data_IF_598688687537
#
_entry.id   IF_598688687537
#
_cell.length_a   1.000
_cell.length_b   1.000
_cell.length_c   1.000
_cell.angle_alpha   90.00
_cell.angle_beta   90.00
_cell.angle_gamma   90.00
#
_symmetry.space_group_name_H-M   'P 1'
#
loop_
_entity.id
_entity.type
_entity.pdbx_description
1 polymer ?
#
# COMPACT_ATOMS: atom_id res chain seq x y z
N UNK A 1 -13.01 31.83 -18.08
CA UNK A 1 -13.86 29.89 -17.46
C UNK A 1 -12.72 30.06 -16.45
N UNK A 2 -13.27 30.00 -15.51
CA UNK A 2 -12.90 29.95 -14.05
C UNK A 2 -13.07 28.48 -13.42
N UNK A 3 -11.81 27.62 -13.71
CA UNK A 3 -12.15 25.72 -12.81
C UNK A 3 -12.06 26.33 -12.01
N UNK A 4 -13.06 25.11 -11.00
CA UNK A 4 -13.25 25.03 -9.40
C UNK A 4 -12.41 24.58 -8.73
N UNK A 5 -12.15 25.18 -8.41
CA UNK A 5 -10.54 24.40 -7.32
C UNK A 5 -10.75 23.59 -5.74
N UNK A 6 -12.14 23.65 -5.67
CA UNK A 6 -12.65 23.45 -4.87
C UNK A 6 -12.64 21.32 -4.24
N UNK A 7 -12.23 20.91 -5.35
CA UNK A 7 -11.90 19.74 -5.62
C UNK A 7 -11.01 18.72 -4.63
N UNK A 8 -10.15 19.25 -4.47
CA UNK A 8 -8.78 18.45 -3.56
C UNK A 8 -8.59 18.56 -2.55
N UNK A 9 -9.36 19.70 -1.73
CA UNK A 9 -9.63 19.35 -0.74
C UNK A 9 -10.70 18.53 0.13
N UNK A 10 -11.61 18.39 -0.41
CA UNK A 10 -12.81 17.50 -0.07
C UNK A 10 -12.56 15.87 -0.61
N UNK A 11 -11.73 15.84 -1.10
CA UNK A 11 -10.52 14.05 -1.28
C UNK A 11 -9.96 13.76 -0.25
N UNK A 12 -9.20 15.09 -0.27
CA UNK A 12 -8.28 14.71 1.11
C UNK A 12 -8.23 14.13 2.58
N UNK A 13 -9.72 14.99 2.29
CA UNK A 13 -10.72 14.58 4.22
C UNK A 13 -11.28 13.44 4.10
N UNK A 14 -11.77 13.01 2.59
CA UNK A 14 -12.24 11.42 2.59
C UNK A 14 -11.37 10.60 2.30
N UNK A 15 -10.46 10.76 2.25
CA UNK A 15 -9.42 9.84 1.66
C UNK A 15 -8.54 9.40 3.16
N UNK A 16 -8.49 10.80 3.95
CA UNK A 16 -7.86 10.54 5.32
C UNK A 16 -9.14 10.02 6.29
N UNK A 17 -10.55 10.12 6.08
CA UNK A 17 -11.23 9.94 6.91
C UNK A 17 -11.71 8.05 7.06
N UNK A 18 -11.47 7.78 5.50
CA UNK A 18 -11.43 6.36 4.73
C UNK A 18 -10.30 5.63 5.56
N UNK A 19 -9.24 6.14 5.01
CA UNK A 19 -7.98 5.53 6.09
C UNK A 19 -8.32 5.62 7.45
N UNK A 20 -8.64 6.06 8.13
CA UNK A 20 -8.76 6.13 10.07
C UNK A 20 -10.18 4.83 9.97
N UNK A 21 -11.09 5.20 9.10
CA UNK A 21 -12.21 3.65 9.88
C UNK A 21 -11.51 2.64 9.60
N UNK A 22 -10.58 2.68 8.02
CA UNK A 22 -10.01 1.44 7.98
C UNK A 22 -8.86 0.54 8.99
N UNK A 23 -7.98 2.12 8.71
CA UNK A 23 -7.13 1.56 10.52
C UNK A 23 -7.55 1.43 11.55
N UNK A 24 -9.00 1.44 12.08
CA UNK A 24 -9.91 0.93 12.81
C UNK A 24 -10.27 -0.70 12.84
N UNK A 25 -11.13 -0.69 12.22
CA UNK A 25 -11.35 -1.95 11.88
C UNK A 25 -10.41 -3.20 10.83
N UNK A 26 -9.23 -2.32 10.58
CA UNK A 26 -8.48 -3.47 10.30
C UNK A 26 -7.71 -3.57 11.94
N UNK A 27 -7.90 -2.72 12.77
CA UNK A 27 -6.98 -3.32 14.05
C UNK A 27 -7.75 -3.88 14.63
N UNK A 28 -9.04 -4.33 14.59
CA UNK A 28 -10.05 -5.57 15.26
C UNK A 28 -9.69 -6.92 14.85
N UNK A 29 -9.08 -7.07 13.50
CA UNK A 29 -8.90 -8.37 12.79
C UNK A 29 -7.61 -8.94 13.78
N UNK A 30 -7.55 -10.30 14.11
CA UNK A 30 -6.99 -11.18 14.12
C UNK A 30 -6.31 -11.43 13.11
N UNK A 31 -5.34 -11.09 12.13
CA UNK A 31 -4.56 -12.00 10.92
C UNK A 31 -3.37 -13.52 11.72
N UNK A 32 -3.80 -14.26 11.49
CA UNK A 32 -2.85 -15.58 11.43
C UNK A 32 -2.32 -16.12 10.21
N UNK A 33 -1.19 -15.60 10.08
CA UNK A 33 -0.72 -15.85 8.89
C UNK A 33 0.15 -17.76 9.53
N UNK A 34 -0.23 -18.72 8.10
CA UNK A 34 0.05 -19.71 8.29
C UNK A 34 0.62 -19.96 7.19
N UNK A 35 2.26 -19.81 7.11
CA UNK A 35 3.14 -20.41 6.17
C UNK A 35 3.98 -21.89 6.84
N UNK A 36 4.80 -21.93 5.28
CA UNK A 36 6.07 -22.72 5.54
C UNK A 36 7.06 -22.22 6.00
N UNK A 37 7.61 -23.13 7.61
CA UNK A 37 8.43 -22.16 8.06
C UNK A 37 9.73 -21.62 7.37
N UNK A 38 10.08 -22.26 6.44
CA UNK A 38 10.94 -21.21 5.49
C UNK A 38 10.56 -20.23 5.01
N UNK A 39 9.38 -19.91 4.51
CA UNK A 39 8.51 -18.57 3.96
C UNK A 39 8.87 -17.72 5.39
N UNK A 40 8.26 -18.20 6.22
CA UNK A 40 8.10 -16.99 7.39
C UNK A 40 9.13 -16.63 7.71
N UNK A 41 10.56 -17.58 8.35
CA UNK A 41 11.67 -17.13 8.70
C UNK A 41 12.29 -16.10 7.24
N UNK A 42 12.00 -16.58 5.79
CA UNK A 42 12.58 -15.40 5.07
C UNK A 42 12.30 -14.22 5.08
N UNK A 43 10.91 -13.88 5.38
CA UNK A 43 9.76 -12.50 5.28
C UNK A 43 10.55 -11.93 6.36
N UNK A 44 10.83 -12.23 7.66
CA UNK A 44 11.10 -11.67 9.26
C UNK A 44 12.20 -11.68 8.90
N UNK A 45 13.30 -12.28 8.16
CA UNK A 45 15.04 -11.87 8.09
C UNK A 45 15.42 -10.38 7.55
N UNK A 46 15.67 -9.60 8.01
CA UNK A 46 15.84 -8.30 7.24
C UNK A 46 17.64 -8.76 6.33
N UNK A 47 18.31 -9.28 6.53
CA UNK A 47 19.25 -9.86 5.77
C UNK A 47 18.90 -10.65 3.89
N UNK A 48 17.53 -11.11 4.28
CA UNK A 48 17.62 -11.42 2.98
C UNK A 48 16.85 -10.39 2.14
N UNK A 49 16.98 -10.92 0.12
CA UNK A 49 16.29 -10.35 -0.52
C UNK A 49 14.99 -9.81 -0.39
N UNK A 50 14.49 -8.37 -0.57
CA UNK A 50 13.25 -8.31 0.12
C UNK A 50 12.12 -8.59 -1.00
N UNK A 51 11.00 -9.00 -0.50
CA UNK A 51 9.94 -9.98 -1.00
C UNK A 51 8.58 -9.34 -2.22
N UNK A 52 8.27 -9.55 -2.98
CA UNK A 52 7.40 -9.06 -4.01
C UNK A 52 6.20 -9.99 -3.51
N UNK A 53 4.82 -9.60 -3.05
CA UNK A 53 3.90 -10.20 -2.93
C UNK A 53 2.40 -10.43 -3.77
N UNK A 54 2.48 -11.06 -4.35
CA UNK A 54 1.70 -10.88 -5.20
C UNK A 54 -0.23 -11.98 -4.81
N UNK A 55 -1.27 -11.09 -4.76
CA UNK A 55 -2.69 -11.36 -4.17
C UNK A 55 -3.41 -11.22 -5.43
N UNK A 56 -4.51 -12.07 -5.11
CA UNK A 56 -5.96 -11.36 -6.07
C UNK A 56 -6.29 -10.67 -5.45
N UNK A 57 -6.98 -9.42 -6.12
CA UNK A 57 -7.83 -8.24 -5.92
C UNK A 57 -8.58 -8.34 -4.60
N UNK A 58 -9.80 -9.52 -4.22
CA UNK A 58 -10.91 -9.59 -2.98
C UNK A 58 -9.87 -9.97 -2.43
N UNK A 59 -8.44 -10.70 -2.17
CA UNK A 59 -8.09 -10.67 -0.53
C UNK A 59 -7.20 -10.12 -0.17
N UNK A 60 -6.97 -8.86 -0.44
CA UNK A 60 -6.20 -7.46 -0.03
C UNK A 60 -6.30 -7.45 0.96
N UNK A 61 -7.39 -6.93 1.56
CA UNK A 61 -7.65 -6.57 2.82
C UNK A 61 -6.95 -7.25 4.23
N UNK A 62 -6.73 -8.93 4.41
CA UNK A 62 -6.07 -9.48 5.29
C UNK A 62 -4.59 -9.38 4.74
N UNK A 63 -4.21 -8.79 3.93
CA UNK A 63 -2.57 -8.29 4.01
C UNK A 63 -3.01 -7.14 4.52
N UNK A 64 -3.76 -6.26 3.85
CA UNK A 64 -3.23 -5.12 4.97
C UNK A 64 -3.75 -4.61 6.41
N UNK A 65 -3.89 -6.03 6.97
CA UNK A 65 -4.13 -5.87 8.33
C UNK A 65 -3.02 -6.82 8.67
N UNK A 66 -2.41 -7.66 8.27
CA UNK A 66 -1.16 -8.13 8.66
C UNK A 66 0.26 -6.99 9.23
N UNK A 67 0.68 -7.28 10.27
CA UNK A 67 1.44 -6.56 10.71
C UNK A 67 2.85 -7.31 10.65
N UNK A 68 3.64 -6.38 9.12
CA UNK A 68 4.92 -6.38 8.94
C UNK A 68 5.90 -6.20 9.19
N UNK A 69 6.75 -6.66 9.22
CA UNK A 69 7.78 -6.60 9.96
C UNK A 69 8.94 -5.52 9.42
N UNK A 70 8.52 -5.57 8.09
CA UNK A 70 9.68 -5.21 7.54
C UNK A 70 9.12 -3.66 6.43
N UNK A 71 9.34 -2.63 6.39
CA UNK A 71 8.53 -1.75 5.56
C UNK A 71 8.11 -2.27 4.01
N UNK A 72 6.50 -1.75 3.73
CA UNK A 72 5.97 -2.09 2.66
C UNK A 72 5.53 -1.15 1.69
N UNK A 73 6.00 -0.91 0.04
CA UNK A 73 5.63 -0.13 -0.73
C UNK A 73 5.00 -0.77 -1.25
N UNK A 74 3.65 -0.33 -2.36
CA UNK A 74 2.44 -0.59 -2.60
C UNK A 74 2.81 0.34 -4.13
N UNK A 75 2.43 -0.14 -4.84
CA UNK A 75 2.33 0.94 -6.68
C UNK A 75 0.89 1.04 -6.68
N UNK A 76 0.19 2.44 -6.79
CA UNK A 76 -1.02 2.76 -7.29
C UNK A 76 -1.21 3.38 -7.79
N UNK A 77 -2.49 3.82 -8.76
CA UNK A 77 -2.81 4.10 -9.92
C UNK A 77 -2.78 5.82 -9.71
N UNK A 78 -2.87 6.76 -11.03
CA UNK A 78 -2.99 8.11 -10.65
C UNK A 78 -4.19 8.44 -10.95
N UNK A 79 -5.51 7.54 -10.83
CA UNK A 79 -6.87 7.56 -10.71
C UNK A 79 -7.43 8.24 -9.54
N UNK A 80 -8.49 8.86 -9.45
CA UNK A 80 -9.04 9.56 -8.79
C UNK A 80 -9.27 8.93 -6.82
N UNK A 81 -9.90 7.47 -7.49
CA UNK A 81 -10.30 6.28 -6.59
C UNK A 81 -8.24 6.16 -6.24
N UNK A 82 -7.49 5.87 -6.76
CA UNK A 82 -6.29 5.60 -6.53
C UNK A 82 -5.28 6.46 -5.52
N UNK A 83 -6.03 7.97 -5.30
CA UNK A 83 -5.83 9.27 -4.79
C UNK A 83 -6.49 8.85 -3.06
N UNK A 84 -7.44 8.33 -3.47
CA UNK A 84 -7.89 7.95 -1.81
C UNK A 84 -6.93 7.19 -1.29
N UNK A 85 -7.36 5.83 -1.97
CA UNK A 85 -6.29 4.51 -1.68
C UNK A 85 -5.09 4.71 -1.19
N UNK A 86 -4.13 5.90 -2.03
CA UNK A 86 -2.87 5.93 -1.79
C UNK A 86 -2.66 6.64 0.03
N UNK A 87 -3.81 7.75 0.00
CA UNK A 87 -3.88 8.27 1.20
C UNK A 87 -3.99 7.04 2.64
N UNK A 88 -4.95 6.05 2.28
CA UNK A 88 -5.33 5.18 3.02
C UNK A 88 -4.45 4.16 3.32
N UNK A 89 -3.59 4.13 2.48
CA UNK A 89 -2.54 3.13 2.82
C UNK A 89 -1.16 3.33 3.46
N UNK A 90 -1.23 4.77 3.07
CA UNK A 90 0.13 6.09 3.53
C UNK A 90 -0.36 6.02 5.47
N UNK A 91 -1.14 5.82 5.58
CA UNK A 91 -2.01 6.23 7.23
C UNK A 91 -2.07 4.35 7.68
N UNK A 92 -2.13 3.81 6.95
CA UNK A 92 -1.49 1.86 7.22
C UNK A 92 0.01 1.88 8.05
N UNK A 93 1.03 2.78 7.73
CA UNK A 93 2.41 3.26 7.11
C UNK A 93 2.98 2.84 6.01
N UNK A 94 2.33 2.71 4.80
CA UNK A 94 3.05 1.68 4.22
C UNK A 94 3.84 2.80 2.89
N UNK A 95 4.21 3.13 2.27
CA UNK A 95 5.23 3.70 1.53
C UNK A 95 4.37 3.60 -0.28
N UNK A 96 3.87 4.57 -0.83
CA UNK A 96 3.11 4.58 -2.00
C UNK A 96 3.70 4.94 -3.39
N UNK A 97 3.90 4.42 -3.89
CA UNK A 97 4.52 4.69 -5.24
C UNK A 97 3.42 4.69 -6.19
N UNK A 98 3.15 5.87 -6.77
CA UNK A 98 2.42 6.16 -7.77
C UNK A 98 2.56 6.26 -9.33
N UNK A 99 1.44 5.40 -10.34
CA UNK A 99 2.24 4.93 -11.22
C UNK A 99 0.99 3.60 -11.86
N UNK A 100 0.66 3.46 -13.16
CA UNK A 100 0.14 2.11 -13.62
C UNK A 100 0.51 1.91 -14.98
N UNK A 101 0.09 1.01 -15.38
CA UNK A 101 0.30 -0.17 -16.77
C UNK A 101 0.58 1.08 -17.75
N UNK A 102 -0.31 1.82 -17.89
CA UNK A 102 -0.62 2.71 -19.04
C UNK A 102 -0.20 3.79 -18.99
N UNK A 103 0.10 4.58 -17.27
CA UNK A 103 0.77 5.94 -16.82
C UNK A 103 1.67 6.07 -16.25
N UNK A 104 2.69 6.27 -16.54
CA UNK A 104 3.93 5.94 -15.62
C UNK A 104 4.49 4.52 -14.88
N UNK A 105 3.92 3.75 -15.45
CA UNK A 105 4.10 2.20 -14.76
C UNK A 105 5.71 2.10 -14.52
N UNK A 106 6.68 2.53 -15.71
CA UNK A 106 7.88 2.15 -15.46
C UNK A 106 8.56 2.80 -14.78
N UNK A 107 8.56 4.48 -14.65
CA UNK A 107 8.97 5.18 -13.71
C UNK A 107 8.54 4.58 -12.17
N UNK A 108 7.56 3.94 -11.93
CA UNK A 108 6.86 3.66 -10.79
C UNK A 108 7.41 2.07 -10.55
N UNK A 109 7.59 1.24 -11.74
CA UNK A 109 8.76 -0.22 -11.46
C UNK A 109 10.12 0.64 -10.76
N UNK A 110 10.46 1.21 -11.46
CA UNK A 110 12.28 1.85 -10.98
C UNK A 110 12.25 2.22 -9.55
N UNK A 111 11.05 3.17 -9.07
CA UNK A 111 10.91 3.65 -7.78
C UNK A 111 11.00 2.16 -7.13
N UNK A 112 9.70 1.74 -7.01
CA UNK A 112 9.69 0.23 -6.15
C UNK A 112 11.15 -0.44 -6.26
N UNK A 113 12.02 -0.82 -7.16
CA UNK A 113 13.16 -1.13 -7.09
C UNK A 113 14.11 -0.80 -6.61
N UNK A 114 14.15 0.83 -6.27
CA UNK A 114 14.74 1.76 -5.83
C UNK A 114 14.68 1.35 -4.03
N UNK A 115 13.21 1.49 -3.95
CA UNK A 115 12.43 1.30 -2.71
C UNK A 115 12.77 0.00 -2.07
N UNK A 116 13.45 -1.33 -2.46
CA UNK A 116 13.52 -2.43 -1.98
C UNK A 116 15.03 -2.49 -2.05
N UNK A 117 16.09 -2.11 -2.49
CA UNK A 117 17.28 -1.73 -2.24
C UNK A 117 18.03 -1.11 -1.24
N UNK A 118 16.94 -0.09 -0.90
CA UNK A 118 17.34 0.87 0.19
C UNK A 118 16.58 0.12 1.97
N UNK A 119 16.09 -1.00 1.61
CA UNK A 119 15.14 -1.23 2.86
C UNK A 119 14.09 -1.39 3.36
#
# INVERSE_FOLDING_TARGET
MTHPSGTRGTDTLKGLFLGWIARLWLSTLRVRVIATAKHELAANDPSRAPWVFCFFHGTQFPLLAWRRPRPTSVMVSHSRDGQMQARALAMQGMSVVRGSSSKGGARALVALVKAMREG
#
